data_IF_771208389938
#
_entry.id   IF_771208389938
#
_cell.length_a   1.000
_cell.length_b   1.000
_cell.length_c   1.000
_cell.angle_alpha   90.00
_cell.angle_beta   90.00
_cell.angle_gamma   90.00
#
_symmetry.space_group_name_H-M   'P 1'
#
loop_
_entity.id
_entity.type
_entity.pdbx_description
1 polymer ?
#
# COMPACT_ATOMS: atom_id res chain seq x y z
N UNK A 1 -35.30 -1.29 10.94
CA UNK A 1 -33.96 -1.25 10.06
C UNK A 1 -34.14 -2.76 9.74
N UNK A 2 -34.51 -3.18 8.21
CA UNK A 2 -34.35 -4.72 7.82
C UNK A 2 -33.00 -4.91 8.25
N UNK A 3 -32.98 -6.36 8.49
CA UNK A 3 -31.20 -6.76 7.48
C UNK A 3 -31.13 -7.14 6.69
N UNK A 4 -29.73 -7.18 6.49
CA UNK A 4 -28.95 -7.10 5.20
C UNK A 4 -28.66 -7.96 4.93
N UNK A 5 -28.59 -9.34 4.45
CA UNK A 5 -27.38 -10.12 4.19
C UNK A 5 -26.78 -10.16 3.09
N UNK A 6 -25.65 -10.32 3.51
CA UNK A 6 -24.17 -10.40 2.30
C UNK A 6 -23.62 -11.49 2.11
N UNK A 7 -24.17 -11.82 0.67
CA UNK A 7 -23.06 -12.86 0.11
C UNK A 7 -22.11 -13.36 -0.66
N UNK A 8 -21.16 -14.27 -0.29
CA UNK A 8 -19.76 -13.58 -1.40
C UNK A 8 -19.50 -15.41 -2.10
N UNK A 9 -19.65 -14.92 -3.54
CA UNK A 9 -19.29 -15.81 -4.42
C UNK A 9 -18.05 -15.79 -5.00
N UNK A 10 -17.01 -16.78 -4.46
CA UNK A 10 -15.97 -17.29 -5.39
C UNK A 10 -15.54 -18.42 -5.87
N UNK A 11 -15.14 -18.35 -7.51
CA UNK A 11 -14.57 -19.74 -7.99
C UNK A 11 -13.98 -20.08 -7.23
N UNK A 12 -13.90 -21.77 -7.46
CA UNK A 12 -12.72 -22.55 -6.30
C UNK A 12 -11.51 -22.32 -7.27
N UNK A 13 -10.34 -22.39 -6.88
CA UNK A 13 -8.88 -22.31 -7.10
C UNK A 13 -8.35 -23.02 -6.34
N UNK A 14 -7.55 -24.37 -7.14
CA UNK A 14 -6.64 -25.51 -6.83
C UNK A 14 -5.55 -24.73 -6.32
N UNK A 15 -5.26 -24.72 -4.60
CA UNK A 15 -3.57 -23.95 -4.13
C UNK A 15 -2.56 -24.96 -4.13
N UNK A 16 -1.65 -25.04 -4.77
CA UNK A 16 -0.37 -25.53 -4.09
C UNK A 16 -0.15 -26.22 -2.27
N UNK A 17 0.08 -27.08 -1.91
CA UNK A 17 0.16 -27.51 -0.59
C UNK A 17 -1.49 -27.83 0.52
N UNK A 18 -2.65 -27.53 -0.73
CA UNK A 18 -3.61 -28.28 -0.01
C UNK A 18 -4.51 -29.44 -0.69
N UNK A 19 -5.14 -29.98 0.13
CA UNK A 19 -6.16 -31.63 -0.09
C UNK A 19 -6.53 -31.12 -1.08
N UNK A 20 -7.09 -30.18 -2.34
CA UNK A 20 -7.54 -30.12 -3.26
C UNK A 20 -6.33 -29.39 -4.22
N UNK A 21 -5.40 -29.40 -4.10
CA UNK A 21 -4.20 -29.56 -5.15
C UNK A 21 -4.03 -30.06 -6.64
N UNK A 22 -5.32 -31.64 -6.55
CA UNK A 22 -4.94 -32.37 -7.34
C UNK A 22 -6.53 -31.99 -8.73
N UNK A 23 -7.26 -31.48 -7.59
CA UNK A 23 -8.51 -31.24 -8.58
C UNK A 23 -8.78 -30.38 -9.65
N UNK A 24 -9.31 -30.16 -10.81
CA UNK A 24 -9.65 -29.19 -11.53
C UNK A 24 -10.61 -28.09 -11.04
N UNK A 25 -10.12 -26.71 -11.67
CA UNK A 25 -10.86 -25.45 -11.91
C UNK A 25 -11.48 -25.59 -12.99
N UNK A 26 -12.68 -25.16 -13.20
CA UNK A 26 -13.86 -24.84 -13.21
C UNK A 26 -13.34 -23.87 -14.54
N UNK A 27 -13.77 -24.37 -16.02
CA UNK A 27 -13.92 -23.06 -17.17
C UNK A 27 -14.28 -21.84 -16.99
N UNK A 28 -13.71 -20.74 -17.87
CA UNK A 28 -13.90 -19.51 -17.35
C UNK A 28 -15.23 -19.17 -17.52
N UNK A 29 -15.99 -19.66 -18.65
CA UNK A 29 -16.64 -19.43 -19.81
C UNK A 29 -18.64 -20.02 -18.22
N UNK A 30 -17.84 -20.96 -17.63
CA UNK A 30 -18.64 -22.10 -16.63
C UNK A 30 -18.92 -21.02 -15.44
N UNK A 31 -17.52 -20.78 -15.19
CA UNK A 31 -17.83 -19.99 -13.97
C UNK A 31 -18.27 -18.42 -14.16
N UNK A 32 -18.30 -18.05 -14.98
CA UNK A 32 -19.47 -16.78 -15.57
C UNK A 32 -20.31 -16.95 -15.40
N UNK A 33 -20.91 -18.22 -15.93
CA UNK A 33 -22.50 -18.61 -16.05
C UNK A 33 -22.98 -18.77 -14.44
N UNK A 34 -21.99 -19.50 -13.91
CA UNK A 34 -22.89 -19.83 -12.35
C UNK A 34 -22.64 -18.27 -11.74
N UNK A 35 -22.00 -17.68 -11.54
CA UNK A 35 -21.55 -16.48 -10.77
C UNK A 35 -23.24 -15.24 -11.18
N UNK A 36 -23.53 -15.50 -12.57
CA UNK A 36 -24.03 -14.55 -13.04
C UNK A 36 -25.79 -15.42 -12.46
N UNK A 37 -25.79 -16.78 -13.02
CA UNK A 37 -26.96 -17.39 -12.45
C UNK A 37 -27.60 -17.05 -11.06
N UNK A 38 -26.54 -17.02 -9.88
CA UNK A 38 -26.74 -16.66 -9.24
C UNK A 38 -27.07 -15.50 -8.68
N UNK A 39 -26.23 -14.33 -9.32
CA UNK A 39 -26.71 -13.25 -9.01
C UNK A 39 -27.67 -12.24 -9.81
N UNK A 40 -28.40 -13.23 -10.55
CA UNK A 40 -29.87 -12.70 -11.11
C UNK A 40 -30.72 -13.23 -10.28
N UNK A 41 -30.55 -14.41 -9.98
CA UNK A 41 -31.37 -14.74 -8.55
C UNK A 41 -32.03 -14.33 -7.56
N UNK A 42 -30.80 -14.42 -7.00
CA UNK A 42 -30.28 -13.44 -5.16
C UNK A 42 -30.93 -11.90 -5.12
N UNK A 43 -30.97 -11.13 -6.32
CA UNK A 43 -30.83 -9.59 -6.94
C UNK A 43 -32.37 -9.34 -5.34
N UNK A 44 -31.81 -8.94 -4.69
CA UNK A 44 -32.93 -7.81 -4.16
C UNK A 44 -32.43 -7.68 -2.67
N UNK A 45 -33.39 -6.29 -2.66
CA UNK A 45 -32.96 -5.06 -1.58
C UNK A 45 -32.59 -5.72 -0.16
N UNK A 46 -32.50 -7.02 0.41
CA UNK A 46 -32.68 -7.15 1.04
C UNK A 46 -30.89 -8.60 1.20
N UNK A 47 -30.77 -8.52 0.08
CA UNK A 47 -29.29 -9.30 -0.35
C UNK A 47 -28.41 -8.78 -1.36
N UNK A 48 -27.29 -8.32 -0.61
CA UNK A 48 -26.10 -7.88 -1.22
C UNK A 48 -25.14 -9.13 -1.46
N UNK A 49 -24.87 -9.22 -3.09
CA UNK A 49 -24.33 -10.83 -3.51
C UNK A 49 -23.09 -9.91 -3.60
N UNK A 50 -21.91 -10.16 -3.16
CA UNK A 50 -20.85 -9.68 -4.10
C UNK A 50 -19.96 -10.94 -4.96
N UNK A 51 -18.85 -10.73 -5.58
CA UNK A 51 -18.22 -11.70 -6.39
C UNK A 51 -16.87 -11.60 -6.50
N UNK A 52 -16.12 -12.90 -6.65
CA UNK A 52 -14.33 -12.45 -7.26
C UNK A 52 -15.12 -12.37 -8.74
N UNK A 53 -13.62 -11.48 -9.55
CA UNK A 53 -13.73 -11.60 -10.78
C UNK A 53 -13.29 -12.71 -11.80
N UNK A 54 -14.01 -13.34 -12.07
CA UNK A 54 -13.92 -14.82 -13.10
C UNK A 54 -12.14 -15.17 -13.48
N UNK A 55 -12.31 -13.76 -14.26
CA UNK A 55 -10.95 -13.62 -15.39
C UNK A 55 -9.53 -13.30 -14.35
N UNK A 56 -10.06 -12.74 -13.11
CA UNK A 56 -9.27 -12.72 -11.95
C UNK A 56 -8.53 -14.36 -11.62
N UNK A 57 -9.39 -15.47 -10.86
CA UNK A 57 -9.52 -16.50 -10.76
C UNK A 57 -9.34 -16.93 -11.60
N UNK A 58 -9.06 -17.41 -12.75
CA UNK A 58 -8.80 -17.85 -13.81
C UNK A 58 -7.40 -17.99 -13.65
N UNK A 59 -6.87 -16.24 -13.77
CA UNK A 59 -5.29 -16.29 -13.55
C UNK A 59 -4.65 -16.36 -12.73
N UNK A 60 -5.61 -16.38 -11.36
CA UNK A 60 -5.06 -16.99 -10.06
C UNK A 60 -4.93 -18.64 -10.21
N UNK A 61 -5.57 -19.79 -10.97
CA UNK A 61 -5.70 -20.86 -11.09
C UNK A 61 -3.98 -21.15 -12.24
N UNK A 62 -3.65 -20.36 -12.90
CA UNK A 62 -2.95 -20.63 -13.73
C UNK A 62 -1.62 -20.83 -13.28
N UNK A 63 -1.41 -19.77 -12.21
CA UNK A 63 0.03 -19.24 -11.37
C UNK A 63 -0.20 -19.73 -10.12
N UNK A 64 -1.33 -20.20 -9.60
CA UNK A 64 -1.33 -21.10 -8.20
C UNK A 64 -0.44 -22.36 -8.66
N UNK A 65 -1.15 -23.32 -9.94
CA UNK A 65 -0.54 -24.45 -10.32
C UNK A 65 0.63 -24.61 -10.98
N UNK A 66 1.15 -23.23 -11.41
CA UNK A 66 2.42 -22.66 -12.02
C UNK A 66 3.40 -23.27 -11.82
N UNK A 67 4.16 -23.73 -12.96
CA UNK A 67 5.46 -24.14 -12.96
C UNK A 67 6.60 -22.93 -13.75
N UNK A 68 7.67 -23.45 -13.73
CA UNK A 68 9.16 -22.50 -14.38
C UNK A 68 8.32 -21.98 -15.44
N UNK A 69 7.89 -22.34 -16.43
CA UNK A 69 7.75 -21.73 -17.45
C UNK A 69 6.34 -20.59 -17.67
N UNK A 70 5.75 -20.74 -16.64
CA UNK A 70 4.82 -19.07 -16.52
C UNK A 70 6.01 -18.01 -15.95
N UNK A 71 7.49 -18.24 -15.62
CA UNK A 71 7.94 -17.13 -16.12
C UNK A 71 8.03 -16.12 -17.07
N UNK A 72 7.93 -16.76 -18.42
CA UNK A 72 8.25 -16.40 -19.27
C UNK A 72 6.75 -15.37 -19.75
N UNK A 73 5.75 -16.24 -18.83
CA UNK A 73 4.70 -15.59 -19.58
C UNK A 73 3.75 -14.07 -18.66
N UNK A 74 4.65 -14.28 -17.40
CA UNK A 74 4.55 -13.19 -16.77
C UNK A 74 5.41 -11.91 -17.13
N UNK A 75 6.65 -11.93 -17.82
CA UNK A 75 7.79 -11.26 -18.16
C UNK A 75 7.15 -10.30 -19.64
N UNK A 76 6.39 -11.48 -20.45
CA UNK A 76 5.77 -10.82 -21.89
C UNK A 76 4.63 -10.02 -21.60
N UNK A 77 3.78 -10.56 -20.29
CA UNK A 77 2.44 -9.71 -19.84
C UNK A 77 3.04 -8.47 -19.24
N UNK A 78 4.06 -8.25 -18.62
CA UNK A 78 4.50 -7.11 -17.66
C UNK A 78 5.43 -6.32 -18.79
N UNK A 79 6.00 -6.74 -20.20
CA UNK A 79 6.49 -6.03 -20.67
C UNK A 79 5.07 -5.56 -21.84
N UNK A 80 3.99 -5.90 -21.81
CA UNK A 80 3.31 -5.42 -22.92
C UNK A 80 1.93 -4.41 -21.92
N UNK A 81 2.61 -4.23 -20.24
CA UNK A 81 1.49 -3.29 -19.84
C UNK A 81 0.61 -4.09 -18.76
N UNK A 82 0.93 -5.15 -18.09
CA UNK A 82 0.38 -5.81 -16.83
C UNK A 82 1.16 -5.34 -16.00
N UNK A 83 0.90 -4.38 -15.22
CA UNK A 83 1.12 -3.43 -14.07
C UNK A 83 0.15 -3.59 -12.85
N UNK A 84 -0.87 -3.60 -12.66
CA UNK A 84 -2.15 -3.54 -11.98
C UNK A 84 -2.90 -4.16 -11.81
N UNK A 85 -3.12 -5.07 -12.41
CA UNK A 85 -3.90 -6.47 -12.51
C UNK A 85 -4.65 -6.84 -11.33
N UNK A 86 -3.92 -6.54 -10.28
CA UNK A 86 -4.62 -7.43 -9.13
C UNK A 86 -5.81 -6.42 -8.86
N UNK A 87 -5.81 -5.13 -9.14
CA UNK A 87 -6.95 -4.32 -8.95
C UNK A 87 -7.96 -4.57 -10.20
N UNK A 88 -8.80 -4.99 -9.91
CA UNK A 88 -9.93 -5.72 -11.32
C UNK A 88 -10.43 -4.74 -12.23
N UNK A 89 -10.11 -2.91 -11.75
CA UNK A 89 -10.38 -1.91 -13.02
C UNK A 89 -9.39 -1.78 -13.46
N UNK A 90 -8.33 -2.52 -13.79
CA UNK A 90 -7.14 -2.04 -14.27
C UNK A 90 -6.74 -3.43 -14.86
N UNK A 91 -7.02 -4.61 -14.32
CA UNK A 91 -7.23 -5.82 -15.08
C UNK A 91 -7.86 -6.06 -16.56
N UNK A 92 -6.29 -6.03 -17.43
CA UNK A 92 -6.63 -6.89 -18.55
C UNK A 92 -6.13 -7.93 -19.58
N UNK A 93 -7.10 -8.83 -19.20
CA UNK A 93 -6.92 -10.37 -19.01
C UNK A 93 -6.14 -10.82 -20.85
N UNK A 94 -6.76 -10.15 -22.01
CA UNK A 94 -5.97 -10.11 -23.42
C UNK A 94 -5.18 -10.18 -23.00
N UNK A 95 -3.64 -8.89 -22.58
CA UNK A 95 -2.77 -8.98 -22.34
C UNK A 95 -1.58 -10.33 -21.60
N UNK A 96 -2.67 -10.88 -21.12
CA UNK A 96 -2.49 -12.55 -20.64
C UNK A 96 -2.36 -13.40 -21.33
N UNK A 97 -3.72 -13.48 -21.87
CA UNK A 97 -3.95 -14.62 -23.16
C UNK A 97 -3.17 -14.28 -24.15
N UNK A 98 -2.57 -13.56 -24.40
CA UNK A 98 -1.80 -12.92 -25.81
C UNK A 98 -0.37 -13.51 -25.08
N UNK A 99 0.08 -13.78 -24.33
CA UNK A 99 1.21 -13.64 -23.38
C UNK A 99 1.45 -15.02 -23.55
N UNK A 100 0.54 -15.52 -23.23
CA UNK A 100 0.54 -17.86 -22.89
C UNK A 100 0.55 -18.28 -24.43
N UNK A 101 -0.20 -17.20 -25.67
CA UNK A 101 -0.14 -17.61 -26.59
C UNK A 101 1.35 -17.42 -27.09
N UNK A 102 2.11 -16.74 -27.01
CA UNK A 102 3.13 -16.00 -27.58
C UNK A 102 4.19 -16.90 -27.00
N UNK A 103 3.75 -17.16 -25.65
CA UNK A 103 4.93 -18.66 -24.73
C UNK A 103 4.16 -19.67 -25.34
N UNK A 104 3.40 -20.21 -25.99
CA UNK A 104 3.13 -21.22 -26.73
C UNK A 104 2.85 -22.14 -25.17
N UNK A 105 2.17 -21.63 -24.46
CA UNK A 105 1.38 -22.13 -23.34
C UNK A 105 0.03 -22.58 -23.38
N UNK A 106 -0.74 -23.47 -23.49
CA UNK A 106 -2.05 -23.85 -23.25
C UNK A 106 -2.64 -23.83 -21.53
N UNK A 107 -3.21 -22.42 -21.00
CA UNK A 107 -4.08 -22.24 -20.02
C UNK A 107 -4.40 -23.77 -19.46
N UNK A 108 -5.11 -24.51 -20.48
CA UNK A 108 -6.16 -25.84 -19.87
C UNK A 108 -5.10 -26.43 -18.99
N UNK A 109 -4.08 -26.64 -19.76
CA UNK A 109 -2.87 -27.37 -18.67
C UNK A 109 -2.62 -27.60 -17.75
N UNK A 110 -2.95 -25.91 -16.72
CA UNK A 110 -3.06 -26.08 -15.78
C UNK A 110 -3.93 -25.95 -14.69
N UNK A 111 -5.19 -25.56 -15.80
CA UNK A 111 -6.89 -25.42 -14.59
C UNK A 111 -7.58 -26.69 -14.60
N UNK A 112 -7.84 -27.10 -16.25
CA UNK A 112 -9.18 -27.91 -16.22
C UNK A 112 -8.28 -29.66 -16.14
N UNK A 113 -7.18 -29.57 -15.97
CA UNK A 113 -6.73 -31.08 -15.95
C UNK A 113 -6.39 -31.44 -14.45
N UNK A 114 -7.20 -32.65 -13.88
CA UNK A 114 -7.11 -33.24 -12.80
C UNK A 114 -6.01 -33.86 -13.09
N UNK A 115 -4.59 -33.72 -11.70
CA UNK A 115 -3.46 -34.17 -11.85
C UNK A 115 -3.62 -35.71 -10.92
N UNK A 116 -3.09 -36.73 -11.11
CA UNK A 116 -2.56 -37.89 -10.76
C UNK A 116 -2.17 -37.57 -9.18
N UNK A 117 -2.57 -38.35 -8.09
CA UNK A 117 -1.66 -38.21 -6.83
C UNK A 117 -0.27 -38.60 -6.79
N UNK A 118 0.40 -39.22 -7.74
CA UNK A 118 1.64 -39.68 -8.37
C UNK A 118 2.65 -38.60 -8.93
N UNK A 119 1.89 -37.81 -9.56
CA UNK A 119 2.30 -37.21 -10.72
C UNK A 119 3.42 -36.01 -9.71
N UNK A 120 4.18 -35.73 -9.96
CA UNK A 120 5.38 -34.74 -9.53
C UNK A 120 4.75 -33.37 -9.37
N UNK A 121 4.58 -32.41 -8.56
CA UNK A 121 3.99 -31.36 -8.83
C UNK A 121 5.39 -30.52 -8.60
N UNK A 122 5.15 -29.15 -9.49
CA UNK A 122 5.91 -28.31 -9.44
C UNK A 122 6.37 -27.50 -8.21
N UNK A 123 5.76 -27.70 -7.43
CA UNK A 123 5.89 -26.98 -6.23
C UNK A 123 6.53 -27.88 -4.62
N UNK A 124 6.57 -29.14 -5.50
CA UNK A 124 6.56 -30.47 -4.33
C UNK A 124 8.19 -29.83 -4.02
N UNK A 125 9.09 -29.40 -4.40
CA UNK A 125 10.45 -29.30 -3.53
C UNK A 125 10.20 -28.21 -2.53
N UNK A 126 9.13 -27.14 -2.37
CA UNK A 126 8.94 -26.61 -1.34
C UNK A 126 7.97 -27.47 0.26
N UNK A 127 8.37 -26.73 1.19
CA UNK A 127 8.10 -27.43 2.42
C UNK A 127 7.47 -26.18 3.01
N UNK A 128 6.18 -26.81 3.23
CA UNK A 128 5.03 -26.40 4.07
C UNK A 128 5.19 -26.34 5.30
N UNK A 129 6.04 -27.79 5.76
CA UNK A 129 5.90 -28.67 7.01
C UNK A 129 4.16 -29.30 6.89
N UNK A 130 3.43 -29.69 5.91
CA UNK A 130 2.46 -30.59 5.73
C UNK A 130 2.88 -31.78 4.73
N UNK A 131 2.94 -33.17 5.28
CA UNK A 131 3.00 -33.94 4.57
C UNK A 131 2.17 -34.14 3.30
N UNK A 132 2.73 -34.78 2.11
CA UNK A 132 1.78 -34.92 0.93
C UNK A 132 0.92 -36.55 1.57
N UNK A 133 0.99 -37.43 2.40
CA UNK A 133 0.49 -38.43 2.67
C UNK A 133 -1.00 -37.35 3.72
N UNK A 134 -0.71 -36.90 4.84
CA UNK A 134 -1.60 -35.95 5.19
C UNK A 134 -2.89 -35.12 4.29
N UNK A 135 -2.19 -34.53 3.29
CA UNK A 135 -2.70 -34.18 2.45
C UNK A 135 -3.59 -34.67 1.33
N UNK A 136 -3.13 -35.94 0.88
CA UNK A 136 -4.39 -36.81 0.40
C UNK A 136 -4.92 -37.41 1.19
N UNK A 137 -4.94 -37.60 2.63
CA UNK A 137 -5.41 -38.52 3.61
C UNK A 137 -6.83 -37.55 4.03
N UNK A 138 -6.80 -36.17 3.77
CA UNK A 138 -7.23 -34.95 3.99
C UNK A 138 -8.60 -34.55 2.65
N UNK A 139 -7.72 -35.37 1.48
CA UNK A 139 -7.88 -35.27 0.37
C UNK A 139 -9.89 -36.49 0.47
N UNK A 140 -9.44 -37.11 0.65
CA UNK A 140 -9.93 -38.35 0.76
C UNK A 140 -11.35 -38.43 1.83
N UNK A 141 -11.19 -37.95 3.10
CA UNK A 141 -12.01 -37.49 3.90
C UNK A 141 -12.97 -36.51 3.37
N UNK A 142 -12.22 -35.59 2.81
CA UNK A 142 -13.38 -34.43 1.98
C UNK A 142 -14.16 -34.99 1.19
N UNK A 143 -13.71 -35.99 -0.04
CA UNK A 143 -14.98 -36.94 -0.79
C UNK A 143 -15.41 -37.92 0.18
N UNK A 144 -15.51 -38.33 1.34
CA UNK A 144 -16.71 -39.14 2.03
C UNK A 144 -17.27 -38.13 2.62
N UNK A 145 -17.14 -36.51 2.82
CA UNK A 145 -18.16 -36.00 3.56
C UNK A 145 -17.75 -35.71 4.94
N UNK A 146 -16.35 -36.32 5.51
CA UNK A 146 -15.75 -36.30 6.46
C UNK A 146 -15.23 -35.14 6.89
N UNK A 147 -15.11 -34.88 8.36
CA UNK A 147 -14.16 -33.62 9.00
C UNK A 147 -13.13 -34.08 9.64
N UNK A 148 -12.31 -33.13 9.83
CA UNK A 148 -10.98 -33.90 10.15
C UNK A 148 -11.19 -32.95 12.07
N UNK A 149 -10.79 -33.52 13.10
CA UNK A 149 -11.34 -32.97 14.67
C UNK A 149 -10.01 -32.17 14.11
N UNK A 150 -10.42 -30.85 15.67
CA UNK A 150 -9.38 -30.35 15.83
C UNK A 150 -7.82 -30.35 16.51
N UNK A 151 -6.99 -29.72 15.82
CA UNK A 151 -5.85 -30.46 16.52
C UNK A 151 -5.47 -29.86 17.41
N UNK A 152 -5.83 -29.07 18.51
CA UNK A 152 -5.90 -28.66 19.76
C UNK A 152 -6.41 -29.83 21.01
N UNK A 153 -6.71 -30.59 20.18
CA UNK A 153 -7.73 -31.53 21.12
C UNK A 153 -7.37 -33.27 20.99
N UNK A 154 -6.59 -33.92 19.92
CA UNK A 154 -5.93 -34.45 19.00
C UNK A 154 -5.28 -34.04 17.88
N UNK A 155 -3.91 -34.21 17.90
CA UNK A 155 -2.61 -34.33 17.07
C UNK A 155 -3.47 -35.02 16.03
N UNK A 156 -3.71 -34.55 14.52
CA UNK A 156 -4.05 -34.51 13.50
C UNK A 156 -2.92 -35.09 12.35
N UNK A 157 -1.77 -35.63 13.07
CA UNK A 157 -0.30 -35.42 12.24
C UNK A 157 -0.11 -35.23 11.24
N UNK A 158 -0.33 -34.04 10.98
CA UNK A 158 -0.34 -33.40 9.84
C UNK A 158 1.20 -32.99 9.24
N UNK A 159 2.12 -32.74 9.84
CA UNK A 159 3.58 -33.02 9.58
C UNK A 159 4.58 -31.94 10.13
N UNK A 160 3.86 -31.16 10.57
CA UNK A 160 3.98 -29.32 10.68
C UNK A 160 4.87 -29.24 12.14
N UNK A 161 4.38 -30.01 13.58
CA UNK A 161 4.87 -29.77 14.57
C UNK A 161 5.51 -31.69 14.78
N UNK A 162 7.13 -30.84 14.77
CA UNK A 162 7.94 -32.49 15.13
C UNK A 162 7.84 -33.10 16.85
N UNK A 163 8.46 -34.25 16.85
CA UNK A 163 7.92 -35.02 17.90
C UNK A 163 8.16 -34.21 19.30
N UNK A 164 7.34 -33.38 19.99
CA UNK A 164 7.32 -33.32 21.14
C UNK A 164 8.13 -31.27 21.67
N UNK A 165 8.62 -31.27 20.77
CA UNK A 165 9.45 -29.59 21.11
C UNK A 165 8.44 -28.38 20.35
N UNK A 166 7.30 -28.31 20.17
CA UNK A 166 6.25 -27.46 19.48
C UNK A 166 4.92 -28.30 19.48
N UNK A 167 4.09 -27.67 20.80
CA UNK A 167 2.97 -27.38 21.16
C UNK A 167 2.63 -25.97 21.01
N UNK A 168 0.85 -25.76 20.34
CA UNK A 168 -0.07 -24.83 20.08
C UNK A 168 -0.30 -24.31 21.46
N UNK A 169 0.04 -23.03 21.67
CA UNK A 169 -0.33 -22.19 23.08
C UNK A 169 -1.74 -22.13 23.11
N UNK A 170 -2.44 -22.58 23.87
CA UNK A 170 -4.09 -22.91 23.77
C UNK A 170 -4.11 -21.76 24.90
N UNK A 171 -4.97 -21.06 24.43
CA UNK A 171 -5.68 -20.10 25.31
C UNK A 171 -7.04 -20.64 25.88
N UNK A 172 -6.45 -21.15 26.63
CA UNK A 172 -7.95 -22.14 27.64
C UNK A 172 -9.05 -21.31 28.93
N UNK A 173 -8.70 -20.11 29.13
CA UNK A 173 -9.25 -18.74 29.75
C UNK A 173 -9.89 -18.04 29.12
N UNK A 174 -10.84 -18.26 27.99
CA UNK A 174 -11.13 -16.63 27.72
C UNK A 174 -12.69 -16.65 28.85
N UNK A 175 -12.07 -16.17 29.50
CA UNK A 175 -12.70 -14.82 30.45
C UNK A 175 -13.21 -14.30 29.63
N UNK A 176 -14.79 -13.94 29.57
CA UNK A 176 -14.89 -12.34 29.00
C UNK A 176 -14.48 -11.31 29.73
N UNK A 177 -13.49 -10.66 28.97
CA UNK A 177 -12.80 -9.38 29.70
C UNK A 177 -14.37 -8.95 30.60
N UNK A 178 -13.90 -8.96 32.13
CA UNK A 178 -14.95 -8.67 32.70
C UNK A 178 -14.67 -6.86 32.34
N UNK A 179 -15.63 -6.85 32.22
CA UNK A 179 -16.28 -5.44 31.56
C UNK A 179 -14.76 -4.22 32.11
N UNK A 180 -13.89 -4.03 31.62
CA UNK A 180 -13.08 -3.45 31.87
C UNK A 180 -13.25 -2.25 32.38
N UNK A 181 -13.15 -2.57 34.13
CA UNK A 181 -13.84 -0.73 34.27
C UNK A 181 -13.39 0.17 33.82
N UNK A 182 -13.79 0.83 32.71
CA UNK A 182 -13.44 1.02 31.63
C UNK A 182 -11.87 1.46 31.50
N UNK A 183 -10.81 0.76 30.85
CA UNK A 183 -9.69 0.57 31.13
C UNK A 183 -9.58 1.88 31.89
N UNK A 184 -9.24 2.09 33.55
CA UNK A 184 -9.05 3.36 33.88
C UNK A 184 -8.23 4.00 33.08
N UNK A 185 -8.46 5.07 31.88
CA UNK A 185 -7.73 5.86 31.01
C UNK A 185 -6.08 5.57 31.22
N UNK A 186 -5.29 4.95 31.01
CA UNK A 186 -4.09 5.53 31.09
C UNK A 186 -3.36 6.24 31.30
N UNK A 187 -3.16 6.23 32.18
CA UNK A 187 -2.84 7.87 33.17
C UNK A 187 -2.33 8.69 32.02
N UNK A 188 -3.36 10.25 31.78
CA UNK A 188 -2.48 10.79 30.78
C UNK A 188 -1.43 11.39 30.44
N UNK A 189 -0.25 10.70 31.32
CA UNK A 189 0.80 11.53 32.22
C UNK A 189 2.16 10.62 31.80
N UNK A 190 2.24 9.92 30.92
CA UNK A 190 3.71 9.60 30.89
C UNK A 190 4.07 10.72 30.00
N UNK A 191 4.35 11.84 29.87
CA UNK A 191 4.43 13.17 29.12
C UNK A 191 6.15 12.99 28.37
N UNK A 192 5.96 12.25 27.51
CA UNK A 192 7.54 12.59 26.60
C UNK A 192 7.30 13.93 25.61
N UNK A 193 8.85 14.63 25.57
CA UNK A 193 8.84 15.54 25.38
C UNK A 193 8.71 15.56 23.39
N UNK A 194 8.30 16.33 23.02
CA UNK A 194 8.01 16.78 21.84
C UNK A 194 9.76 17.25 20.77
N UNK A 195 10.07 16.32 20.08
CA UNK A 195 11.85 16.67 19.11
C UNK A 195 11.08 16.63 17.70
N UNK A 196 11.22 17.99 17.25
CA UNK A 196 11.53 18.31 16.12
C UNK A 196 12.94 17.93 14.99
N UNK A 197 12.45 16.72 14.00
CA UNK A 197 13.42 16.39 13.55
C UNK A 197 13.12 16.76 11.89
N UNK A 198 14.50 17.92 11.40
CA UNK A 198 14.39 18.02 9.57
C UNK A 198 15.16 17.15 9.24
N UNK A 199 14.80 16.32 7.83
CA UNK A 199 15.26 15.19 7.60
C UNK A 199 14.94 15.57 5.71
N UNK A 200 16.67 14.85 4.70
CA UNK A 200 16.00 14.48 3.18
C UNK A 200 15.12 13.61 2.99
N UNK A 201 14.89 13.97 1.59
CA UNK A 201 13.85 12.65 1.30
C UNK A 201 14.05 13.15 -0.03
N UNK A 202 15.22 11.91 -0.92
CA UNK A 202 15.72 11.76 -2.36
C UNK A 202 16.06 11.00 -3.01
N UNK A 203 15.85 10.88 -4.03
CA UNK A 203 16.30 9.70 -5.30
C UNK A 203 15.27 8.81 -5.03
N UNK A 204 15.15 7.34 -5.26
CA UNK A 204 14.13 6.57 -5.28
C UNK A 204 13.02 6.36 -3.87
N UNK A 205 13.34 7.34 -2.80
CA UNK A 205 12.93 7.24 -1.89
C UNK A 205 11.31 8.34 -2.11
N UNK A 206 11.70 9.34 -3.20
CA UNK A 206 10.64 10.24 -3.49
C UNK A 206 9.24 9.56 -4.09
N UNK A 207 9.40 8.34 -4.15
CA UNK A 207 8.05 7.72 -4.46
C UNK A 207 7.31 6.60 -3.31
N UNK A 208 8.25 6.76 -2.29
CA UNK A 208 7.24 6.69 -0.82
C UNK A 208 6.04 7.82 -0.59
N UNK A 209 4.78 6.86 -0.28
CA UNK A 209 3.98 7.93 0.01
C UNK A 209 3.95 8.29 1.33
N UNK A 210 3.19 9.25 1.64
CA UNK A 210 2.87 9.86 3.50
C UNK A 210 3.13 8.61 4.00
N UNK A 211 2.27 7.41 4.00
CA UNK A 211 1.78 6.41 4.99
C UNK A 211 2.94 5.48 5.35
N UNK A 212 4.09 5.36 3.87
CA UNK A 212 4.90 4.33 3.68
C UNK A 212 5.89 5.07 4.57
N UNK A 213 6.06 6.51 4.52
CA UNK A 213 7.47 7.13 5.10
C UNK A 213 7.03 7.09 6.95
N UNK A 214 5.87 7.39 7.49
CA UNK A 214 5.40 6.97 8.55
C UNK A 214 5.41 5.64 9.26
N UNK A 215 5.80 4.20 8.54
CA UNK A 215 6.26 3.27 8.79
C UNK A 215 7.87 3.31 8.55
N UNK A 216 8.54 3.64 7.81
CA UNK A 216 9.86 3.91 7.87
C UNK A 216 9.94 4.25 9.14
N UNK A 217 10.03 5.73 9.46
CA UNK A 217 10.39 6.12 10.85
C UNK A 217 10.03 5.49 11.97
N UNK A 218 8.80 4.89 11.95
CA UNK A 218 8.38 4.20 12.79
C UNK A 218 9.31 2.71 13.19
N UNK A 219 9.67 1.90 12.36
CA UNK A 219 10.74 0.86 12.16
C UNK A 219 11.83 1.84 12.28
N UNK A 220 12.48 2.53 12.01
CA UNK A 220 14.02 3.32 12.11
C UNK A 220 14.22 3.54 13.99
N UNK A 221 13.25 4.26 14.53
CA UNK A 221 12.99 5.02 15.61
C UNK A 221 12.86 3.53 16.58
N UNK A 222 11.86 2.70 16.55
CA UNK A 222 12.53 0.90 16.97
C UNK A 222 13.41 0.45 16.91
N UNK A 223 14.37 0.12 15.99
CA UNK A 223 15.51 0.07 15.89
C UNK A 223 16.58 0.97 16.51
N UNK A 224 16.54 2.11 16.52
CA UNK A 224 17.83 2.78 17.19
C UNK A 224 17.36 3.01 18.85
N UNK A 225 16.36 1.95 18.92
CA UNK A 225 16.05 2.03 20.55
C UNK A 225 15.27 2.94 21.02
N UNK A 226 14.75 4.22 20.60
CA UNK A 226 13.66 5.56 20.71
C UNK A 226 12.86 4.81 21.44
N UNK A 227 12.48 5.37 22.81
CA UNK A 227 11.37 5.21 23.72
C UNK A 227 10.06 6.16 22.79
N UNK A 228 9.23 5.94 22.25
CA UNK A 228 8.26 7.07 21.43
C UNK A 228 6.84 6.68 22.43
N UNK A 229 6.35 7.73 22.52
CA UNK A 229 4.82 7.89 23.15
C UNK A 229 3.59 7.04 22.39
N UNK A 230 2.93 6.47 22.71
CA UNK A 230 1.93 6.87 22.05
C UNK A 230 0.36 7.02 22.24
N UNK A 231 -0.14 6.94 21.43
CA UNK A 231 -1.61 7.43 21.37
C UNK A 231 -2.67 6.41 22.74
N UNK A 232 -3.21 6.89 23.40
CA UNK A 232 -4.70 6.20 24.12
C UNK A 232 -5.78 5.85 23.54
N UNK A 233 -5.58 4.74 22.98
CA UNK A 233 -7.07 3.99 22.03
C UNK A 233 -7.11 2.84 22.01
N UNK A 234 -7.87 2.01 21.41
CA UNK A 234 -8.29 0.70 21.46
C UNK A 234 -7.01 0.08 20.09
N UNK A 235 -6.13 1.13 19.43
CA UNK A 235 -5.09 0.79 18.30
C UNK A 235 -4.07 1.65 19.00
N UNK A 236 -3.17 1.72 19.75
CA UNK A 236 -2.82 2.84 19.87
C UNK A 236 -1.29 3.19 18.83
N UNK A 237 -1.29 4.36 18.49
CA UNK A 237 -0.17 4.74 17.16
C UNK A 237 0.91 5.65 18.02
N UNK A 238 1.69 5.45 17.45
CA UNK A 238 3.14 6.34 17.63
C UNK A 238 3.03 7.76 17.79
N UNK A 239 2.84 8.48 18.15
CA UNK A 239 3.04 10.55 18.48
C UNK A 239 3.72 10.49 17.55
N UNK A 240 3.49 10.91 16.01
CA UNK A 240 4.18 11.32 15.27
C UNK A 240 3.50 12.38 13.66
N UNK A 241 4.06 13.38 13.88
CA UNK A 241 3.27 14.94 12.85
C UNK A 241 4.07 15.02 12.65
N UNK A 242 3.89 14.81 10.56
CA UNK A 242 4.15 15.38 9.93
C UNK A 242 3.88 16.99 9.68
N UNK A 243 4.57 18.12 9.36
CA UNK A 243 4.50 19.34 9.29
C UNK A 243 3.61 19.51 7.54
N UNK A 244 3.83 18.76 7.00
CA UNK A 244 3.43 18.43 4.99
C UNK A 244 3.68 17.37 4.77
N UNK A 245 2.63 16.41 3.86
CA UNK A 245 2.62 15.66 3.25
C UNK A 245 3.32 15.83 1.82
N UNK A 246 4.42 15.48 1.58
CA UNK A 246 5.08 15.50 0.52
C UNK A 246 4.40 14.54 -0.61
N UNK A 247 4.00 15.45 -2.08
CA UNK A 247 3.81 14.46 -3.20
C UNK A 247 4.33 13.57 -3.44
N UNK A 248 4.13 12.37 -4.07
CA UNK A 248 4.71 11.68 -4.38
C UNK A 248 5.42 11.76 -5.94
N UNK A 249 6.65 11.59 -6.19
CA UNK A 249 7.82 11.69 -7.11
C UNK A 249 8.37 13.47 -6.55
N UNK A 250 7.79 14.01 -5.49
CA UNK A 250 8.81 15.23 -5.23
C UNK A 250 9.63 14.49 -4.01
N UNK A 251 11.23 15.50 -4.46
CA UNK A 251 12.35 15.25 -3.25
C UNK A 251 12.25 16.48 -3.00
N UNK A 252 12.73 16.17 -1.18
CA UNK A 252 13.28 17.52 -0.46
C UNK A 252 14.33 17.00 0.31
N UNK A 253 14.88 18.72 0.82
CA UNK A 253 15.82 18.96 1.18
C UNK A 253 15.36 18.87 2.83
N UNK A 254 14.33 19.33 2.87
CA UNK A 254 14.05 20.05 4.07
C UNK A 254 12.36 19.40 4.80
N UNK A 255 12.22 18.18 5.38
CA UNK A 255 10.85 17.83 5.66
C UNK A 255 11.12 18.28 7.40
N UNK A 256 10.10 18.27 7.67
CA UNK A 256 9.75 18.20 9.60
C UNK A 256 8.82 17.34 9.60
N UNK A 257 9.50 16.77 10.97
CA UNK A 257 8.91 15.30 11.60
C UNK A 257 8.70 15.89 12.71
N UNK A 258 7.55 16.62 13.84
CA UNK A 258 7.29 16.47 15.44
C UNK A 258 7.50 14.96 15.82
N UNK A 259 8.13 14.27 16.66
CA UNK A 259 7.76 12.69 17.24
C UNK A 259 7.88 13.25 18.97
N UNK A 260 7.02 12.88 19.97
CA UNK A 260 6.61 12.42 20.88
C UNK A 260 7.75 11.52 20.97
N UNK A 261 8.82 11.59 22.30
CA UNK A 261 9.56 10.63 22.89
C UNK A 261 9.97 10.32 24.16
N UNK A 262 10.43 9.84 24.91
CA UNK A 262 10.71 9.60 26.74
C UNK A 262 12.50 9.71 26.17
N UNK A 263 13.26 10.12 27.18
CA UNK A 263 14.54 9.70 27.73
C UNK A 263 15.63 9.53 26.74
N UNK A 264 15.68 10.90 26.12
CA UNK A 264 16.47 11.31 25.24
C UNK A 264 17.53 12.30 25.46
N UNK A 265 18.76 11.50 26.08
CA UNK A 265 19.73 12.46 26.65
C UNK A 265 20.65 13.35 25.38
N UNK A 266 20.87 12.80 24.32
CA UNK A 266 22.43 13.22 23.58
C UNK A 266 21.34 13.04 21.81
N UNK A 267 20.77 14.52 21.34
CA UNK A 267 20.22 14.53 20.09
C UNK A 267 20.74 13.94 19.18
N UNK A 268 22.63 14.52 19.19
CA UNK A 268 23.40 13.98 18.18
C UNK A 268 23.84 12.56 18.35
N UNK A 269 23.62 11.72 19.27
CA UNK A 269 24.18 10.24 19.24
C UNK A 269 22.52 9.31 18.89
N UNK A 270 21.48 10.29 19.30
CA UNK A 270 20.24 9.39 18.75
C UNK A 270 19.95 9.86 17.02
N UNK A 271 20.43 10.63 16.22
CA UNK A 271 20.52 11.23 15.27
C UNK A 271 20.96 10.03 14.38
N UNK A 272 22.24 9.33 14.90
CA UNK A 272 23.15 8.68 13.70
C UNK A 272 22.33 7.24 14.46
N UNK A 273 22.35 7.02 15.62
CA UNK A 273 21.06 5.89 15.93
C UNK A 273 19.89 5.40 14.36
N UNK A 274 19.35 6.50 14.35
CA UNK A 274 18.43 7.06 13.74
C UNK A 274 19.10 6.75 11.97
N UNK A 275 19.50 7.50 11.78
CA UNK A 275 20.39 7.51 10.59
C UNK A 275 20.88 6.40 9.97
N UNK A 276 21.33 5.09 10.90
CA UNK A 276 22.25 4.00 10.70
C UNK A 276 20.59 3.02 10.20
N UNK A 277 19.47 3.07 10.98
CA UNK A 277 18.05 2.73 10.26
C UNK A 277 17.24 2.93 9.59
N UNK A 278 17.69 4.23 8.72
CA UNK A 278 16.86 4.56 7.52
C UNK A 278 17.83 4.08 6.27
N UNK A 279 16.96 4.05 5.33
CA UNK A 279 17.00 3.05 3.81
C UNK A 279 18.25 4.74 3.25
N UNK A 280 18.39 4.30 2.39
CA UNK A 280 18.99 5.35 1.27
C UNK A 280 18.16 6.40 0.64
N UNK A 281 18.58 7.68 0.48
CA UNK A 281 17.81 8.37 0.21
C UNK A 281 16.93 9.50 1.62
N UNK A 282 16.62 9.12 2.95
CA UNK A 282 16.22 9.31 3.87
C UNK A 282 17.42 9.75 4.94
N UNK A 283 17.60 10.91 5.26
CA UNK A 283 18.51 11.44 6.49
C UNK A 283 18.18 11.96 7.36
N UNK A 284 18.03 12.07 8.74
CA UNK A 284 17.69 13.27 9.28
C UNK A 284 19.20 14.02 9.78
N UNK A 285 18.85 15.59 9.63
CA UNK A 285 19.87 16.67 9.86
C UNK A 285 19.81 17.05 10.83
N UNK A 286 18.77 17.18 11.57
CA UNK A 286 18.82 18.00 12.98
C UNK A 286 17.97 16.98 13.67
N UNK A 287 17.90 17.29 15.13
CA UNK A 287 16.93 16.75 15.96
C UNK A 287 16.79 17.94 17.04
N UNK A 288 16.10 18.93 17.47
CA UNK A 288 15.54 19.75 18.44
C UNK A 288 14.44 19.55 19.33
N UNK A 289 14.72 19.68 20.66
CA UNK A 289 13.96 19.78 21.83
C UNK A 289 12.56 20.97 21.61
N UNK A 290 11.63 20.88 21.27
CA UNK A 290 10.69 21.64 21.26
C UNK A 290 9.45 21.64 22.30
N UNK A 291 9.83 21.14 23.97
CA UNK A 291 8.63 20.64 24.72
C UNK A 291 7.92 20.24 24.44
N UNK A 292 6.34 20.47 25.07
CA UNK A 292 5.45 19.57 24.52
C UNK A 292 4.27 20.34 24.22
N UNK A 293 4.46 19.71 22.85
CA UNK A 293 3.29 20.32 21.89
C UNK A 293 2.14 19.32 21.27
N UNK A 294 1.23 19.87 21.56
CA UNK A 294 -0.05 18.75 20.67
C UNK A 294 -0.09 19.13 19.33
N UNK A 295 -0.30 20.44 18.96
CA UNK A 295 -0.66 20.88 17.85
C UNK A 295 0.71 20.01 16.90
N UNK A 296 0.56 19.82 15.45
CA UNK A 296 1.21 19.36 14.11
C UNK A 296 2.02 20.90 14.08
N UNK A 297 3.40 20.56 12.92
CA UNK A 297 4.15 21.72 12.76
C UNK A 297 3.48 22.13 11.42
N UNK A 298 3.26 23.47 11.39
CA UNK A 298 2.72 24.21 10.03
C UNK A 298 3.63 24.52 9.18
N UNK A 299 3.46 24.56 8.17
CA UNK A 299 4.38 24.80 6.91
C UNK A 299 3.63 26.40 6.60
N UNK A 300 4.36 27.18 6.56
CA UNK A 300 4.00 28.75 5.90
C UNK A 300 3.88 28.73 4.35
N UNK A 301 5.30 28.47 4.14
CA UNK A 301 5.89 28.52 2.89
C UNK A 301 6.48 27.59 2.65
N UNK A 302 6.49 26.86 1.22
CA UNK A 302 7.44 25.83 0.86
C UNK A 302 8.08 26.37 -0.73
N UNK A 303 9.89 26.26 -0.75
CA UNK A 303 10.47 27.00 -1.65
C UNK A 303 10.55 25.46 -3.20
N UNK A 304 10.68 25.62 -4.20
CA UNK A 304 10.63 24.48 -5.00
C UNK A 304 11.45 24.84 -6.37
N UNK A 305 12.53 23.58 -6.12
CA UNK A 305 12.94 24.03 -8.19
C UNK A 305 12.36 22.86 -8.73
N UNK A 306 12.09 23.67 -9.87
CA UNK A 306 11.50 22.56 -11.14
C UNK A 306 12.49 22.70 -12.69
N UNK A 307 12.57 21.14 -12.45
CA UNK A 307 13.35 20.99 -14.04
C UNK A 307 12.33 20.07 -15.00
N UNK A 308 12.52 20.43 -16.10
CA UNK A 308 11.54 19.45 -16.95
C UNK A 308 12.23 19.54 -18.31
N UNK A 309 11.88 18.58 -19.04
CA UNK A 309 12.37 18.44 -20.49
C UNK A 309 11.33 19.63 -21.28
N UNK A 310 12.07 20.61 -21.88
CA UNK A 310 11.05 21.34 -22.31
C UNK A 310 11.66 22.67 -22.56
N UNK A 311 10.70 23.88 -22.59
CA UNK A 311 10.94 25.36 -21.93
C UNK A 311 9.95 25.86 -21.40
N UNK A 312 10.07 26.22 -20.66
CA UNK A 312 9.00 27.62 -19.39
C UNK A 312 8.90 28.69 -20.39
N UNK A 313 8.01 29.03 -21.07
CA UNK A 313 7.86 30.32 -21.99
C UNK A 313 7.71 31.71 -20.58
N UNK A 314 8.56 32.44 -20.24
CA UNK A 314 8.32 33.87 -19.54
C UNK A 314 7.45 34.29 -19.75
N UNK A 315 6.63 34.55 -20.50
CA UNK A 315 5.36 35.14 -21.21
C UNK A 315 4.28 34.56 -20.50
N UNK A 316 4.01 33.37 -20.31
CA UNK A 316 3.33 32.65 -19.41
C UNK A 316 3.03 33.16 -18.04
N UNK A 317 4.66 33.03 -17.20
CA UNK A 317 4.73 33.46 -16.83
C UNK A 317 4.17 35.18 -15.78
N UNK A 318 4.56 36.11 -16.65
CA UNK A 318 4.15 37.31 -16.88
C UNK A 318 2.35 37.28 -16.68
N UNK A 319 1.39 36.70 -17.49
CA UNK A 319 0.30 36.28 -17.87
C UNK A 319 -0.31 36.21 -16.34
N UNK A 320 0.53 34.94 -16.19
CA UNK A 320 0.05 34.27 -14.79
C UNK A 320 0.07 35.28 -13.38
N UNK A 321 1.45 35.90 -13.44
CA UNK A 321 1.33 36.85 -12.26
C UNK A 321 0.91 38.10 -11.93
N UNK A 322 0.32 38.44 -13.53
CA UNK A 322 -0.60 39.82 -13.35
C UNK A 322 -2.07 39.16 -13.53
N UNK A 323 -2.42 38.12 -13.70
CA UNK A 323 -3.79 37.69 -13.65
C UNK A 323 -4.00 37.92 -11.81
N UNK A 324 -5.52 38.07 -11.75
CA UNK A 324 -6.19 38.41 -10.64
C UNK A 324 -6.84 37.26 -9.76
N UNK A 325 -6.70 36.16 -10.76
CA UNK A 325 -7.18 34.84 -10.23
C UNK A 325 -6.64 33.84 -11.31
N UNK A 326 -6.28 32.71 -11.15
CA UNK A 326 -6.56 31.49 -12.19
C UNK A 326 -6.77 29.87 -11.09
N UNK A 327 -8.08 30.14 -12.31
CA UNK A 327 -8.61 28.47 -11.40
C UNK A 327 -8.67 27.61 -12.16
N UNK A 328 -8.07 26.48 -11.44
CA UNK A 328 -7.72 25.11 -11.41
C UNK A 328 -8.34 23.60 -10.85
N UNK A 329 -9.31 22.78 -11.54
CA UNK A 329 -10.21 21.88 -11.29
C UNK A 329 -9.11 20.88 -10.75
N UNK A 330 -8.89 20.55 -9.40
CA UNK A 330 -8.78 19.45 -8.53
C UNK A 330 -9.68 18.34 -8.48
N UNK A 331 -9.53 16.92 -9.14
CA UNK A 331 -10.13 16.35 -9.62
C UNK A 331 -9.69 15.29 -8.66
N UNK A 332 -10.97 14.32 -7.36
CA UNK A 332 -10.54 13.23 -6.57
C UNK A 332 -11.73 12.00 -7.37
N UNK A 333 -11.73 11.03 -6.57
CA UNK A 333 -12.35 9.40 -7.07
C UNK A 333 -13.06 9.76 -7.54
N UNK A 334 -14.23 10.40 -6.53
CA UNK A 334 -15.83 10.82 -6.56
C UNK A 334 -16.08 12.23 -5.95
N UNK A 335 -15.50 13.31 -6.53
CA UNK A 335 -15.53 14.61 -6.21
C UNK A 335 -14.29 15.88 -6.72
N UNK A 336 -14.90 17.15 -7.32
CA UNK A 336 -14.24 18.08 -8.37
C UNK A 336 -14.16 19.09 -7.03
N UNK A 337 -12.84 19.68 -6.94
CA UNK A 337 -13.48 20.97 -6.85
C UNK A 337 -12.15 22.19 -6.89
N UNK A 338 -13.10 23.00 -7.27
CA UNK A 338 -12.09 24.15 -8.16
C UNK A 338 -10.98 24.81 -7.13
N UNK A 339 -9.92 25.32 -7.51
CA UNK A 339 -8.74 26.24 -6.60
C UNK A 339 -8.55 27.15 -7.40
N UNK A 340 -8.31 28.22 -6.88
CA UNK A 340 -7.43 29.66 -6.97
C UNK A 340 -5.99 29.52 -7.38
N UNK A 341 -5.25 29.06 -7.93
CA UNK A 341 -3.84 28.84 -7.50
C UNK A 341 -2.99 30.39 -7.50
N UNK A 342 -3.29 31.09 -8.27
CA UNK A 342 -2.65 32.00 -7.72
C UNK A 342 -2.90 33.35 -6.64
N UNK A 343 -3.63 32.27 -5.86
CA UNK A 343 -3.69 32.56 -4.30
C UNK A 343 -2.67 31.48 -3.27
N UNK A 344 -2.04 31.19 -3.86
CA UNK A 344 -0.91 29.61 -3.44
C UNK A 344 0.09 30.22 -4.27
N UNK A 345 0.51 30.74 -5.10
CA UNK A 345 1.94 31.13 -5.54
C UNK A 345 2.28 32.75 -5.59
N UNK A 346 3.29 32.39 -4.47
CA UNK A 346 3.49 33.65 -4.17
C UNK A 346 4.57 34.25 -5.06
N UNK A 347 6.06 33.47 -5.26
CA UNK A 347 6.49 33.53 -6.41
C UNK A 347 6.31 32.48 -7.42
N UNK A 348 7.32 32.87 -8.42
CA UNK A 348 7.14 32.06 -9.70
C UNK A 348 8.04 32.45 -10.62
N UNK A 349 9.45 31.87 -10.76
CA UNK A 349 10.50 32.47 -11.76
C UNK A 349 11.66 31.82 -12.64
N UNK A 350 11.58 31.88 -13.61
CA UNK A 350 12.37 31.10 -14.45
C UNK A 350 13.78 31.40 -14.61
N UNK A 351 13.95 30.22 -14.30
CA UNK A 351 16.23 30.53 -13.96
C UNK A 351 16.64 30.57 -15.44
N UNK A 352 16.09 29.14 -16.00
CA UNK A 352 16.73 29.35 -17.48
C UNK A 352 15.58 28.25 -18.10
N UNK A 353 15.89 27.88 -19.35
CA UNK A 353 15.20 27.68 -20.67
C UNK A 353 13.99 26.32 -19.70
N UNK A 354 14.92 25.01 -19.43
CA UNK A 354 14.53 23.99 -18.53
C UNK A 354 14.10 24.48 -16.86
N UNK A 355 14.61 25.36 -16.21
CA UNK A 355 14.50 25.37 -14.37
C UNK A 355 13.69 26.65 -14.31
N UNK A 356 13.08 26.76 -12.89
CA UNK A 356 12.17 27.61 -12.29
C UNK A 356 12.25 27.09 -11.28
N UNK A 357 12.03 28.40 -10.11
CA UNK A 357 11.89 28.65 -8.63
C UNK A 357 10.30 28.94 -8.79
N UNK A 358 9.54 28.52 -7.91
CA UNK A 358 8.15 28.13 -7.50
C UNK A 358 8.29 28.20 -5.81
N UNK A 359 7.92 29.26 -5.25
CA UNK A 359 7.10 29.64 -3.79
C UNK A 359 5.55 29.45 -3.98
N UNK A 360 5.35 28.72 -3.04
CA UNK A 360 4.02 28.36 -2.32
C UNK A 360 3.41 28.85 -1.29
N UNK A 361 2.95 29.10 -1.01
CA UNK A 361 2.35 29.37 -0.08
C UNK A 361 0.98 28.30 0.63
N UNK A 362 0.77 28.22 1.67
CA UNK A 362 -0.07 27.27 2.41
C UNK A 362 -1.29 28.28 3.62
N UNK A 363 -2.62 27.98 3.31
CA UNK A 363 -3.55 28.62 3.53
C UNK A 363 -4.84 27.55 4.03
N UNK A 364 -6.00 28.18 4.25
CA UNK A 364 -7.21 27.46 4.53
C UNK A 364 -7.78 26.97 3.47
N UNK A 365 -7.77 26.03 2.75
CA UNK A 365 -8.63 25.54 1.79
C UNK A 365 -7.33 24.17 1.01
N UNK A 366 -8.52 23.91 -0.35
CA UNK A 366 -7.53 22.86 -1.32
C UNK A 366 -6.42 22.97 -1.66
N UNK A 367 -5.45 22.78 -1.54
CA UNK A 367 -3.72 22.80 -2.06
C UNK A 367 -3.87 22.24 -3.00
N UNK A 368 -3.07 22.37 -4.41
CA UNK A 368 -2.61 21.95 -5.57
C UNK A 368 -1.07 21.86 -5.48
N UNK A 369 -0.79 20.25 -5.70
CA UNK A 369 0.75 19.73 -5.56
C UNK A 369 1.49 20.90 -6.80
N UNK A 370 2.72 21.05 -6.54
CA UNK A 370 3.77 22.01 -7.16
C UNK A 370 3.42 21.53 -9.22
N UNK A 371 3.49 19.78 -9.17
CA UNK A 371 3.45 19.33 -10.51
C UNK A 371 1.79 20.33 -11.14
N UNK A 372 0.75 20.16 -10.13
CA UNK A 372 -0.38 20.50 -10.99
C UNK A 372 -0.37 21.69 -11.41
N UNK A 373 0.35 22.40 -10.12
CA UNK A 373 0.60 24.44 -10.07
C UNK A 373 0.80 24.57 -11.74
N UNK A 374 2.62 24.24 -11.97
CA UNK A 374 2.83 24.15 -13.09
C UNK A 374 2.37 23.45 -14.48
N UNK A 375 1.44 22.47 -14.47
CA UNK A 375 0.85 22.07 -15.59
C UNK A 375 -0.65 23.10 -15.89
N UNK A 376 -1.21 24.06 -15.04
CA UNK A 376 -1.64 24.93 -14.93
C UNK A 376 -1.49 26.08 -15.63
N UNK A 377 -0.14 26.82 -15.03
CA UNK A 377 0.17 28.29 -15.40
C UNK A 377 0.85 27.81 -16.96
N UNK A 378 1.52 26.89 -17.33
CA UNK A 378 2.37 26.42 -18.59
C UNK A 378 1.42 25.72 -19.86
N UNK A 379 -0.10 25.25 -19.49
CA UNK A 379 -0.62 24.64 -19.93
C UNK A 379 -0.21 23.18 -20.11
N UNK A 380 0.23 22.43 -19.66
CA UNK A 380 1.37 21.09 -19.54
C UNK A 380 0.43 20.30 -20.09
N UNK A 381 0.69 19.16 -20.86
CA UNK A 381 -0.08 17.59 -21.12
C UNK A 381 1.00 16.92 -19.94
N UNK A 382 -0.17 15.77 -19.75
CA UNK A 382 0.40 14.78 -18.45
C UNK A 382 1.61 14.24 -18.37
N UNK A 383 2.03 13.97 -20.15
CA UNK A 383 3.16 13.43 -20.82
C UNK A 383 4.83 13.95 -19.70
N UNK A 384 4.13 15.71 -20.43
CA UNK A 384 5.50 16.62 -19.67
C UNK A 384 5.70 16.42 -18.50
N UNK A 385 4.75 15.97 -17.41
CA UNK A 385 4.59 16.13 -16.47
C UNK A 385 5.64 14.72 -15.28
N UNK A 386 5.46 14.30 -15.59
CA UNK A 386 6.02 12.82 -15.81
C UNK A 386 7.77 12.63 -16.09
N UNK A 387 7.96 13.46 -17.09
CA UNK A 387 9.60 14.17 -16.82
C UNK A 387 10.00 14.77 -15.82
N UNK A 388 9.39 15.72 -15.30
CA UNK A 388 9.52 16.74 -14.18
C UNK A 388 10.15 15.84 -13.08
N UNK A 389 11.37 16.89 -12.58
CA UNK A 389 11.91 17.13 -11.28
C UNK A 389 11.59 17.75 -10.45
N UNK A 390 11.57 17.35 -9.19
CA UNK A 390 10.92 18.85 -7.96
C UNK A 390 11.32 18.49 -7.03
N UNK A 391 12.03 19.52 -7.02
CA UNK A 391 12.69 19.30 -5.87
C UNK A 391 12.85 20.90 -4.56
N UNK A 392 12.12 20.41 -3.21
CA UNK A 392 11.90 21.04 -2.08
C UNK A 392 13.14 21.36 -1.43
N UNK A 393 13.42 23.01 -1.89
CA UNK A 393 14.89 22.77 -1.00
C UNK A 393 14.49 24.18 0.21
N UNK A 394 13.71 24.67 0.76
CA UNK A 394 13.09 25.05 1.65
C UNK A 394 12.04 24.81 2.35
N UNK A 395 11.71 25.05 3.69
CA UNK A 395 10.07 25.33 4.26
C UNK A 395 10.68 26.64 5.14
N UNK A 396 9.00 27.76 5.44
CA UNK A 396 8.83 28.30 6.58
C UNK A 396 7.75 28.19 6.93
N UNK A 397 8.44 27.67 7.89
CA UNK A 397 7.14 27.06 9.44
C UNK A 397 6.26 28.25 10.06
N UNK A 398 4.95 28.28 10.56
CA UNK A 398 4.47 29.84 11.38
C UNK A 398 4.80 29.33 12.77
#
# INVERSE_FOLDING_TARGET
>A
KGHVLNVSISPFVPKAHTPFEWLPQLELEEGKRRINFIRERLQSHRVKVKWNNPEASWLEGIFSRGDRRLTRVLLEAWQNGAHFDSWSEHLNIDIWKEALKRCNLDPDFYILREREHDEVLPWEHIHSGISKEFLLSEWQKAMDGKTTPDCRQYCSNCGVCSDNDISPVLFDTWHPLEEKKGLKPKQPNEQGKTYRLCFTKLEKTKYLSQLELIKVFIRAFRRAGMDIVYSSGYHPMPKLSFAIALPVGTESLNEIVDVQAKNIQNTSLTIRKINNELPSGIRVLSMEEIGIKETPPRIKESYFYIQMNGYFNKEAVDRFLMSKSCLAVKKRRNSETTVDIRSQVKALNVLSNSELELIVRYGKGPELKPAEIIKNVFTLHDSQIEGMRILKTKSIII
#
